data_IF_362186222765
#
_entry.id   IF_362186222765
#
_cell.length_a   1.000
_cell.length_b   1.000
_cell.length_c   1.000
_cell.angle_alpha   90.00
_cell.angle_beta   90.00
_cell.angle_gamma   90.00
#
_symmetry.space_group_name_H-M   'P 1'
#
loop_
_entity.id
_entity.type
_entity.pdbx_description
1 polymer ?
#
# COMPACT_ATOMS: atom_id res chain seq x y z
N UNK A 1 -1.87 22.12 -1.42
CA UNK A 1 -0.59 21.56 -1.60
C UNK A 1 0.01 21.31 -0.26
N UNK A 2 0.71 20.45 0.07
CA UNK A 2 2.02 20.48 1.04
C UNK A 2 2.56 21.48 1.57
N UNK A 3 2.20 21.91 3.07
CA UNK A 3 2.69 23.00 3.94
C UNK A 3 4.27 22.91 3.61
N UNK A 4 4.70 21.61 3.20
CA UNK A 4 6.85 21.73 3.05
C UNK A 4 6.90 21.16 1.64
N UNK A 5 6.91 21.23 0.80
CA UNK A 5 6.89 21.19 -0.75
C UNK A 5 8.30 20.63 -0.94
N UNK A 6 9.53 21.46 -0.44
CA UNK A 6 10.42 20.52 -0.44
C UNK A 6 10.95 19.63 0.23
N UNK A 7 10.51 19.71 1.43
CA UNK A 7 10.47 18.38 2.35
C UNK A 7 9.42 16.58 1.67
N UNK A 8 8.71 17.38 1.04
CA UNK A 8 8.13 16.09 0.32
C UNK A 8 8.46 15.82 -0.45
N UNK A 9 9.35 16.72 -1.04
CA UNK A 9 10.19 15.94 -2.58
C UNK A 9 11.48 15.21 -1.80
N UNK A 10 12.26 15.36 -1.12
CA UNK A 10 13.16 15.48 -0.66
C UNK A 10 13.08 13.35 -0.29
N UNK A 11 11.36 13.36 0.72
CA UNK A 11 11.20 12.30 1.12
C UNK A 11 10.78 11.31 0.39
N UNK A 12 10.09 11.78 -0.59
CA UNK A 12 9.77 10.91 -2.37
C UNK A 12 11.37 10.15 -2.97
N UNK A 13 12.65 11.18 -3.01
CA UNK A 13 13.81 10.91 -3.51
C UNK A 13 14.05 10.39 -2.11
N UNK A 14 14.60 10.25 -1.25
CA UNK A 14 14.75 9.52 -0.24
C UNK A 14 13.85 8.32 -0.35
N UNK A 15 12.95 7.97 -0.26
CA UNK A 15 12.18 7.03 -0.36
C UNK A 15 12.64 5.84 -1.53
N UNK A 16 12.63 6.13 -2.74
CA UNK A 16 13.37 5.57 -4.24
C UNK A 16 15.03 5.81 -3.87
N UNK A 17 15.58 6.09 -3.47
CA UNK A 17 17.09 6.20 -3.08
C UNK A 17 17.60 4.67 -3.27
N UNK A 18 18.81 4.62 -3.90
CA UNK A 18 19.02 2.99 -3.67
C UNK A 18 19.81 2.16 -2.40
N UNK A 19 19.92 3.30 -1.83
CA UNK A 19 20.29 2.64 -0.45
C UNK A 19 19.39 2.11 0.42
N UNK A 20 17.91 3.01 0.43
CA UNK A 20 16.56 2.61 0.89
C UNK A 20 16.29 1.58 0.49
N UNK A 21 16.22 1.41 -1.09
CA UNK A 21 15.66 0.38 -1.79
C UNK A 21 16.33 -0.93 -1.50
N UNK A 22 17.82 -0.90 -1.07
CA UNK A 22 18.55 -2.22 -0.97
C UNK A 22 18.61 -2.74 0.62
N UNK A 23 18.12 -1.60 1.38
CA UNK A 23 18.55 -2.17 2.90
C UNK A 23 17.14 -2.34 3.47
N UNK A 24 15.84 -1.62 3.99
CA UNK A 24 14.90 -1.22 4.36
C UNK A 24 13.72 -1.24 3.48
N UNK A 25 13.76 -1.72 2.33
CA UNK A 25 12.52 -2.33 1.52
C UNK A 25 12.56 -3.98 0.77
N UNK A 26 11.46 -4.62 1.34
CA UNK A 26 12.01 -6.18 0.87
C UNK A 26 11.70 -6.55 -0.21
N UNK A 27 11.08 -5.56 -1.22
CA UNK A 27 10.53 -6.11 -2.57
C UNK A 27 10.26 -4.72 -3.52
N UNK A 28 11.62 -4.28 -4.30
CA UNK A 28 11.98 -3.04 -4.55
C UNK A 28 11.31 -2.68 -5.63
N UNK A 29 11.13 -1.25 -5.79
CA UNK A 29 10.29 -0.83 -6.99
C UNK A 29 11.31 -0.26 -8.11
N UNK A 30 12.74 -0.67 -8.14
CA UNK A 30 13.73 -0.27 -8.73
C UNK A 30 13.84 -1.39 -9.74
N UNK A 31 13.96 -0.95 -10.90
CA UNK A 31 14.27 -1.96 -12.01
C UNK A 31 15.62 -2.12 -12.25
N UNK A 32 16.41 -1.38 -11.86
CA UNK A 32 18.05 -1.48 -11.76
C UNK A 32 18.86 -2.11 -11.09
N UNK A 33 18.02 -2.52 -9.67
CA UNK A 33 18.72 -3.44 -8.63
C UNK A 33 18.63 -4.73 -9.19
N UNK A 34 19.20 -6.17 -9.32
CA UNK A 34 19.25 -7.04 -10.14
C UNK A 34 18.62 -7.87 -8.55
N UNK A 35 17.49 -8.24 -8.73
CA UNK A 35 16.84 -8.89 -7.62
C UNK A 35 14.77 -9.54 -8.20
N UNK A 36 14.74 -10.87 -7.88
CA UNK A 36 13.60 -10.93 -8.40
C UNK A 36 12.71 -9.97 -8.01
N UNK A 37 12.27 -9.25 -9.15
CA UNK A 37 11.12 -8.27 -9.00
C UNK A 37 9.09 -8.96 -9.13
N UNK A 38 8.41 -8.18 -8.25
CA UNK A 38 6.80 -8.82 -8.27
C UNK A 38 6.12 -8.88 -9.23
N UNK A 39 6.51 -7.81 -10.07
CA UNK A 39 6.00 -7.75 -11.49
C UNK A 39 6.55 -9.00 -12.38
N UNK A 40 7.52 -10.16 -12.21
CA UNK A 40 8.11 -10.87 -13.25
C UNK A 40 7.45 -12.29 -12.33
N UNK A 41 6.31 -12.27 -11.23
CA UNK A 41 6.12 -13.50 -10.64
C UNK A 41 4.24 -13.45 -10.93
N UNK A 42 4.19 -14.27 -11.84
CA UNK A 42 2.60 -14.12 -12.39
C UNK A 42 1.88 -14.30 -11.81
N UNK A 43 1.64 -15.25 -10.22
CA UNK A 43 0.77 -15.42 -9.35
C UNK A 43 0.76 -14.23 -8.39
N UNK A 44 1.69 -13.42 -8.76
CA UNK A 44 1.43 -11.74 -7.70
C UNK A 44 0.56 -10.91 -8.20
N UNK A 45 0.34 -11.39 -9.98
CA UNK A 45 -0.83 -10.42 -10.48
C UNK A 45 -0.86 -9.02 -9.93
N UNK A 46 0.21 -8.30 -9.95
CA UNK A 46 0.19 -6.96 -9.25
C UNK A 46 -0.56 -6.22 -10.50
N UNK A 47 -0.94 -6.37 -11.59
CA UNK A 47 -1.15 -5.18 -12.24
C UNK A 47 -2.68 -5.60 -12.13
N UNK A 48 -3.20 -6.57 -11.60
CA UNK A 48 -5.12 -6.62 -11.32
C UNK A 48 -5.51 -5.58 -9.86
N UNK A 49 -4.64 -5.90 -9.00
CA UNK A 49 -4.97 -5.32 -7.79
C UNK A 49 -5.72 -3.79 -7.76
N UNK A 50 -5.11 -3.09 -8.29
CA UNK A 50 -5.35 -1.33 -8.56
C UNK A 50 -6.52 -1.44 -9.83
N UNK A 51 -7.13 -2.53 -10.63
CA UNK A 51 -8.26 -2.98 -11.67
C UNK A 51 -9.53 -3.53 -10.58
N UNK A 52 -9.30 -4.20 -9.70
CA UNK A 52 -9.76 -4.55 -8.39
C UNK A 52 -10.77 -3.72 -7.47
N UNK A 53 -9.52 -2.88 -6.91
CA UNK A 53 -9.71 -1.59 -6.16
C UNK A 53 -10.52 -0.68 -6.68
N UNK A 54 -10.11 -0.28 -8.06
CA UNK A 54 -11.16 0.92 -8.66
C UNK A 54 -12.88 0.25 -9.38
N UNK A 55 -12.86 -1.14 -9.09
CA UNK A 55 -14.32 -1.08 -8.73
C UNK A 55 -15.15 -1.53 -7.31
N UNK A 56 -15.44 -0.34 -6.96
CA UNK A 56 -15.98 -0.04 -5.11
C UNK A 56 -17.10 -1.36 -5.12
N UNK A 57 -17.82 -1.79 -6.35
CA UNK A 57 -19.34 -2.10 -6.18
C UNK A 57 -18.88 -3.91 -5.88
N UNK A 58 -17.88 -4.40 -6.58
CA UNK A 58 -17.34 -5.64 -6.36
C UNK A 58 -16.49 -5.60 -5.41
N UNK A 59 -15.76 -4.90 -4.49
CA UNK A 59 -15.14 -4.74 -3.67
C UNK A 59 -15.56 -4.78 -2.61
N UNK A 60 -16.87 -4.30 -2.21
CA UNK A 60 -18.07 -4.61 -0.97
C UNK A 60 -19.01 -5.55 -1.33
N UNK A 61 -19.28 -6.02 -2.15
CA UNK A 61 -19.42 -7.51 -2.60
C UNK A 61 -18.90 -8.37 -1.75
N UNK A 62 -17.56 -8.62 -2.61
CA UNK A 62 -16.50 -9.15 -1.63
C UNK A 62 -16.57 -9.13 -0.46
N UNK A 63 -16.38 -7.56 0.43
CA UNK A 63 -16.11 -7.37 1.91
C UNK A 63 -17.54 -8.48 2.42
N UNK A 64 -18.36 -8.35 1.89
CA UNK A 64 -20.21 -8.51 2.38
C UNK A 64 -19.53 -10.12 2.62
N UNK A 65 -19.47 -10.34 1.38
CA UNK A 65 -19.36 -12.39 1.18
C UNK A 65 -18.51 -12.59 2.74
N UNK A 66 -17.05 -12.40 2.84
CA UNK A 66 -16.09 -12.47 3.27
C UNK A 66 -16.93 -12.59 4.87
N UNK A 67 -17.48 -11.51 5.20
CA UNK A 67 -17.90 -11.24 6.32
C UNK A 67 -19.26 -12.68 6.83
N UNK A 68 -19.78 -13.40 5.80
CA UNK A 68 -20.50 -14.90 5.82
C UNK A 68 -20.02 -15.54 6.72
N UNK A 69 -18.81 -15.77 6.20
CA UNK A 69 -18.18 -16.87 6.23
C UNK A 69 -16.96 -16.45 7.54
N UNK A 70 -16.65 -15.29 7.64
CA UNK A 70 -15.73 -15.29 8.88
C UNK A 70 -16.58 -14.04 10.01
N UNK A 71 -17.04 -13.72 9.83
CA UNK A 71 -18.14 -12.88 10.18
C UNK A 71 -17.58 -11.10 10.42
N UNK A 72 -18.17 -10.96 11.45
CA UNK A 72 -17.94 -9.17 11.26
C UNK A 72 -16.37 -8.91 12.56
N UNK A 73 -15.52 -8.05 12.08
CA UNK A 73 -14.12 -7.78 12.39
C UNK A 73 -14.84 -7.61 13.69
N UNK A 74 -13.50 -7.93 14.66
CA UNK A 74 -13.59 -7.53 16.03
C UNK A 74 -12.36 -6.97 16.16
N UNK A 75 -12.79 -6.29 17.46
CA UNK A 75 -11.69 -5.63 18.16
C UNK A 75 -11.54 -4.14 17.73
N UNK A 76 -10.69 -3.43 18.47
CA UNK A 76 -10.39 -2.36 17.86
C UNK A 76 -9.21 -1.79 16.91
N UNK A 77 -9.50 -0.93 16.44
CA UNK A 77 -8.44 -0.65 15.35
C UNK A 77 -7.17 -0.46 15.42
N UNK A 78 -6.06 -1.03 14.97
CA UNK A 78 -5.03 -1.11 15.54
C UNK A 78 -4.10 -0.27 15.71
N UNK A 79 -4.16 1.04 14.43
CA UNK A 79 -3.94 2.32 14.74
C UNK A 79 -4.63 3.02 15.61
N UNK A 80 -5.62 2.46 16.27
CA UNK A 80 -6.73 3.71 17.22
C UNK A 80 -7.44 4.26 16.44
N UNK A 81 -8.17 5.38 17.14
CA UNK A 81 -8.99 6.39 16.72
C UNK A 81 -8.44 7.59 16.57
N UNK A 82 -8.50 7.79 15.07
CA UNK A 82 -7.52 8.72 14.70
C UNK A 82 -8.23 10.59 14.79
N UNK A 83 -9.36 10.19 14.38
CA UNK A 83 -10.39 11.34 14.09
C UNK A 83 -10.23 12.22 12.73
N UNK A 84 -10.77 12.86 12.85
CA UNK A 84 -10.65 14.25 11.45
C UNK A 84 -9.65 14.92 11.32
N UNK A 85 -8.60 14.99 12.61
CA UNK A 85 -7.77 15.84 12.26
C UNK A 85 -6.45 15.35 13.19
N UNK A 86 -5.37 14.19 12.85
CA UNK A 86 -4.75 13.47 13.67
C UNK A 86 -3.27 14.23 13.30
N UNK A 87 -2.81 14.81 14.28
CA UNK A 87 -1.54 15.59 14.17
C UNK A 87 -1.88 17.39 14.04
N UNK A 88 -3.08 17.93 13.67
CA UNK A 88 -2.70 19.26 13.55
C UNK A 88 -2.88 20.24 14.72
#
# INVERSE_FOLDING_TARGET
MAKHPAAAKLFMNWAVSKEVQETLISTTVRADISTTHPWNIPEANMAAFPEFMEDRAKVEQWKQTFALYFNEVQGDPTPGILGLQPGL
#
